data_IF_049660561976
#
_entry.id   IF_049660561976
#
_cell.length_a   1.000
_cell.length_b   1.000
_cell.length_c   1.000
_cell.angle_alpha   90.00
_cell.angle_beta   90.00
_cell.angle_gamma   90.00
#
_symmetry.space_group_name_H-M   'P 1'
#
loop_
_entity.id
_entity.type
_entity.pdbx_description
1 polymer ?
#
# COMPACT_ATOMS: atom_id res chain seq x y z
N UNK A 1 -63.68 29.47 9.97
CA UNK A 1 -62.80 30.35 10.66
C UNK A 1 -61.36 29.72 9.74
N UNK A 2 -61.08 30.41 8.79
CA UNK A 2 -60.12 29.97 8.03
C UNK A 2 -58.87 30.33 8.84
N UNK A 3 -57.76 29.32 9.29
CA UNK A 3 -56.81 29.73 10.05
C UNK A 3 -55.43 30.19 8.84
N UNK A 4 -55.59 31.34 8.76
CA UNK A 4 -54.21 31.65 7.80
C UNK A 4 -52.57 31.09 8.34
N UNK A 5 -52.08 30.38 7.77
CA UNK A 5 -50.96 29.75 8.21
C UNK A 5 -50.13 31.50 7.27
N UNK A 6 -49.42 31.83 7.65
CA UNK A 6 -48.23 32.89 7.83
C UNK A 6 -46.80 32.44 7.50
N UNK A 7 -46.98 32.34 6.15
CA UNK A 7 -45.41 31.53 5.42
C UNK A 7 -44.31 32.57 5.11
N UNK A 8 -44.19 33.26 5.79
CA UNK A 8 -43.15 34.35 5.91
C UNK A 8 -42.21 33.81 6.94
N UNK A 9 -41.38 32.93 7.14
CA UNK A 9 -40.64 32.54 8.21
C UNK A 9 -39.38 31.50 7.24
N UNK A 10 -40.06 30.61 6.32
CA UNK A 10 -39.43 30.11 5.67
C UNK A 10 -37.65 29.87 5.55
N UNK A 11 -37.69 31.59 4.81
CA UNK A 11 -36.54 31.86 3.86
C UNK A 11 -35.37 32.27 5.48
N UNK A 12 -36.28 32.40 6.48
CA UNK A 12 -35.26 32.63 7.49
C UNK A 12 -34.16 31.22 8.26
N UNK A 13 -34.88 30.40 7.64
CA UNK A 13 -34.34 29.08 7.98
C UNK A 13 -33.30 29.02 7.06
N UNK A 14 -33.26 29.06 5.86
CA UNK A 14 -32.63 28.52 4.56
C UNK A 14 -31.64 29.64 4.80
N UNK A 15 -31.50 30.84 4.82
CA UNK A 15 -30.87 31.50 5.48
C UNK A 15 -29.76 31.66 6.38
N UNK A 16 -29.94 31.22 7.59
CA UNK A 16 -29.71 30.69 8.46
C UNK A 16 -28.74 29.07 8.27
N UNK A 17 -29.35 28.18 7.93
CA UNK A 17 -28.37 27.09 7.29
C UNK A 17 -27.09 27.36 6.50
N UNK A 18 -27.87 28.45 5.22
CA UNK A 18 -26.52 29.02 4.35
C UNK A 18 -25.40 29.54 4.68
N UNK A 19 -25.67 30.79 6.18
CA UNK A 19 -24.83 30.94 6.97
C UNK A 19 -23.95 30.32 7.57
N UNK A 20 -24.60 29.28 8.56
CA UNK A 20 -24.06 27.91 9.19
C UNK A 20 -22.91 27.20 8.52
N UNK A 21 -23.70 26.87 7.45
CA UNK A 21 -22.91 25.89 5.99
C UNK A 21 -21.24 26.76 5.70
N UNK A 22 -21.86 28.00 5.28
CA UNK A 22 -20.37 28.94 4.79
C UNK A 22 -19.44 29.11 6.06
N UNK A 23 -20.07 29.41 7.54
CA UNK A 23 -18.86 29.54 8.68
C UNK A 23 -18.43 28.18 8.66
N UNK A 24 -18.92 27.16 8.64
CA UNK A 24 -18.11 25.63 8.84
C UNK A 24 -17.12 25.20 8.01
N UNK A 25 -17.32 25.85 6.91
CA UNK A 25 -16.17 26.14 5.67
C UNK A 25 -15.43 26.91 5.53
N UNK A 26 -15.44 28.27 6.39
CA UNK A 26 -14.54 29.18 6.64
C UNK A 26 -13.58 28.36 7.78
N UNK A 27 -14.27 27.84 8.52
CA UNK A 27 -13.46 27.28 9.95
C UNK A 27 -12.26 26.09 9.56
N UNK A 28 -13.21 25.00 8.71
CA UNK A 28 -12.00 24.37 7.95
C UNK A 28 -11.00 25.32 6.65
N UNK A 29 -11.21 26.04 6.19
CA UNK A 29 -10.17 26.58 5.96
C UNK A 29 -9.11 27.13 6.54
N UNK A 30 -9.64 28.33 7.87
CA UNK A 30 -8.98 28.56 8.76
C UNK A 30 -8.18 27.56 9.75
N UNK A 31 -8.66 26.18 9.48
CA UNK A 31 -7.75 25.19 10.57
C UNK A 31 -6.58 24.71 9.95
N UNK A 32 -6.94 24.76 8.17
CA UNK A 32 -6.13 23.94 7.11
C UNK A 32 -4.76 25.18 7.19
N UNK A 33 -5.25 26.44 6.89
CA UNK A 33 -4.32 27.59 7.20
C UNK A 33 -3.37 27.43 8.50
N UNK A 34 -3.69 26.92 9.79
CA UNK A 34 -2.70 27.22 10.98
C UNK A 34 -1.68 25.81 10.86
N UNK A 35 -2.08 24.92 10.57
CA UNK A 35 -1.44 24.05 10.32
C UNK A 35 0.27 24.14 9.30
N UNK A 36 0.78 23.69 10.24
CA UNK A 36 2.38 23.77 9.89
C UNK A 36 1.91 22.91 8.45
N UNK A 37 3.05 23.32 7.33
CA UNK A 37 3.71 22.36 5.95
C UNK A 37 4.19 20.96 6.36
N UNK A 38 4.90 20.91 7.35
CA UNK A 38 5.00 19.09 7.56
C UNK A 38 3.49 18.57 8.23
N UNK A 39 2.94 19.43 8.43
CA UNK A 39 1.67 18.38 8.86
C UNK A 39 0.70 17.99 7.96
N UNK A 40 0.41 19.45 6.96
CA UNK A 40 -0.16 19.34 5.71
C UNK A 40 0.18 17.82 4.83
N UNK A 41 1.78 18.02 4.70
CA UNK A 41 2.13 17.07 4.00
C UNK A 41 1.99 15.57 4.18
N UNK A 42 1.71 15.18 5.51
CA UNK A 42 1.07 14.12 6.24
C UNK A 42 -0.63 14.27 5.92
N UNK A 43 -1.34 15.20 5.98
CA UNK A 43 -2.47 14.90 6.03
C UNK A 43 -3.10 14.98 4.65
N UNK A 44 -2.09 15.28 3.43
CA UNK A 44 -2.37 15.06 2.59
C UNK A 44 -1.92 13.40 1.84
N UNK A 45 -0.96 13.08 2.34
CA UNK A 45 -0.44 11.42 2.36
C UNK A 45 -1.73 10.56 2.93
N UNK A 46 -2.20 10.80 4.20
CA UNK A 46 -3.63 10.05 4.33
C UNK A 46 -4.60 10.03 3.34
N UNK A 47 -5.03 11.32 3.08
CA UNK A 47 -6.21 11.31 2.28
C UNK A 47 -5.55 10.44 1.07
N UNK A 48 -4.24 10.43 0.29
CA UNK A 48 -4.15 9.78 -0.48
C UNK A 48 -3.84 8.59 -0.41
N UNK A 49 -3.66 7.74 0.37
CA UNK A 49 -3.89 6.52 0.74
C UNK A 49 -5.09 6.08 1.14
N UNK A 50 -6.03 6.71 1.11
CA UNK A 50 -7.64 6.79 1.67
C UNK A 50 -8.33 6.30 0.62
N UNK A 51 -8.34 5.97 -0.07
CA UNK A 51 -8.96 5.61 -1.73
C UNK A 51 -9.90 4.38 -1.45
N UNK A 52 -11.17 5.03 -1.06
CA UNK A 52 -12.70 4.35 -0.67
C UNK A 52 -12.77 3.53 -1.64
N UNK A 53 -12.23 3.62 -3.01
CA UNK A 53 -12.53 3.27 -4.81
C UNK A 53 -12.03 1.82 -4.89
N UNK A 54 -10.76 2.19 -4.35
CA UNK A 54 -10.07 1.15 -5.16
C UNK A 54 -9.79 -0.43 -4.73
N UNK A 55 -10.16 -1.25 -3.79
CA UNK A 55 -10.22 -2.22 -2.77
C UNK A 55 -11.57 -2.79 -2.22
N UNK A 56 -12.55 -3.19 -2.72
CA UNK A 56 -13.45 -4.02 -2.16
C UNK A 56 -13.72 -4.98 -1.21
N UNK A 57 -12.01 -5.23 -0.59
CA UNK A 57 -11.84 -6.20 0.38
C UNK A 57 -11.58 -5.71 1.84
N UNK A 58 -11.19 -4.56 2.55
CA UNK A 58 -10.60 -4.34 3.72
C UNK A 58 -11.97 -3.29 4.41
N UNK A 59 -12.42 -3.79 5.14
CA UNK A 59 -13.87 -3.85 5.69
C UNK A 59 -12.67 -2.51 6.80
N UNK A 60 -13.14 -1.00 6.95
CA UNK A 60 -13.14 0.05 7.74
C UNK A 60 -13.78 -0.08 8.75
N UNK A 61 -14.52 -1.16 9.16
CA UNK A 61 -15.31 -1.07 10.37
C UNK A 61 -14.18 -1.59 11.66
N UNK A 62 -12.81 -2.26 11.33
CA UNK A 62 -12.22 -2.85 12.55
C UNK A 62 -11.52 -1.48 13.25
N UNK A 63 -12.41 -1.15 14.60
CA UNK A 63 -12.16 0.49 15.30
C UNK A 63 -10.84 0.12 16.10
N UNK A 64 -9.66 -0.35 15.29
CA UNK A 64 -8.57 0.15 16.04
C UNK A 64 -8.09 1.80 15.39
N UNK A 65 -8.34 2.45 15.97
CA UNK A 65 -7.63 4.00 15.65
C UNK A 65 -6.85 4.60 15.52
N UNK A 66 -6.19 4.86 14.25
CA UNK A 66 -5.25 5.14 13.90
C UNK A 66 -4.81 6.28 14.87
N UNK A 67 -3.73 5.56 15.80
CA UNK A 67 -3.20 6.55 16.29
C UNK A 67 -2.00 7.44 15.80
N UNK A 68 -2.54 9.00 15.72
CA UNK A 68 -1.57 9.64 14.79
C UNK A 68 -0.26 10.17 15.73
N UNK A 69 0.11 9.67 16.52
CA UNK A 69 1.21 9.80 17.12
C UNK A 69 2.16 8.43 16.24
N UNK A 70 1.74 7.61 16.22
CA UNK A 70 2.53 6.52 15.27
C UNK A 70 3.45 7.02 13.78
N UNK A 71 2.35 8.26 13.47
CA UNK A 71 3.02 9.02 11.93
C UNK A 71 4.40 9.84 12.17
N UNK A 72 3.87 10.39 13.67
CA UNK A 72 4.70 11.83 13.56
C UNK A 72 6.41 10.95 14.24
N UNK A 73 6.36 9.57 14.61
CA UNK A 73 7.51 9.01 15.42
C UNK A 73 8.73 8.00 14.23
N UNK A 74 7.81 7.58 13.24
CA UNK A 74 8.86 7.10 12.65
C UNK A 74 10.07 7.69 11.48
N UNK A 75 10.59 7.29 12.03
CA UNK A 75 11.98 7.54 11.23
C UNK A 75 11.68 7.08 9.73
N UNK A 76 11.16 8.23 9.08
CA UNK A 76 10.87 7.56 7.31
C UNK A 76 12.62 7.17 6.86
N UNK A 77 12.45 5.72 6.58
CA UNK A 77 13.61 5.33 5.40
C UNK A 77 13.02 6.34 4.18
N UNK A 78 13.83 6.88 3.70
CA UNK A 78 13.78 7.22 2.58
C UNK A 78 13.42 6.25 1.57
N UNK A 79 12.35 5.41 0.57
CA UNK A 79 12.16 4.51 -0.24
C UNK A 79 13.37 4.58 -1.38
N UNK A 80 13.96 6.00 -1.88
CA UNK A 80 15.23 6.09 -2.66
C UNK A 80 16.47 5.58 -1.49
N UNK A 81 16.10 5.70 -0.20
CA UNK A 81 17.63 5.70 0.44
C UNK A 81 17.73 3.42 0.39
N UNK A 82 16.76 3.29 0.74
CA UNK A 82 16.47 1.93 0.83
C UNK A 82 16.44 1.06 -0.29
N UNK A 83 16.07 1.55 -1.76
CA UNK A 83 16.28 1.22 -2.93
C UNK A 83 17.46 1.23 -3.21
N UNK A 84 18.58 2.58 -2.98
CA UNK A 84 19.88 2.55 -3.34
C UNK A 84 20.71 1.22 -2.18
N UNK A 85 20.23 1.05 -1.50
CA UNK A 85 20.85 0.19 -0.20
C UNK A 85 20.65 -1.08 -0.72
N UNK A 86 19.57 -1.52 -1.04
CA UNK A 86 19.25 -2.78 -1.10
C UNK A 86 19.73 -2.96 -2.70
N UNK A 87 19.98 -2.69 -3.84
CA UNK A 87 20.76 -2.46 -4.82
C UNK A 87 22.20 -3.08 -4.77
N UNK A 88 22.73 -2.27 -3.69
CA UNK A 88 24.16 -2.31 -3.72
C UNK A 88 24.34 -4.24 -2.65
N UNK A 89 22.84 -4.15 -1.99
CA UNK A 89 23.35 -5.71 -1.21
C UNK A 89 23.10 -6.96 -2.56
N UNK A 90 22.38 -6.34 -3.32
CA UNK A 90 22.35 -7.62 -4.31
C UNK A 90 22.69 -7.42 -5.10
N UNK A 91 23.78 -6.38 -5.51
CA UNK A 91 24.84 -6.60 -6.38
C UNK A 91 26.38 -7.09 -5.59
N UNK A 92 26.18 -7.27 -4.37
CA UNK A 92 27.40 -7.72 -3.59
C UNK A 92 27.14 -9.36 -3.34
N UNK A 93 25.90 -9.78 -3.19
CA UNK A 93 25.53 -10.83 -2.29
C UNK A 93 24.97 -11.63 -3.49
N UNK A 94 24.40 -10.93 -4.80
CA UNK A 94 23.65 -11.95 -5.72
C UNK A 94 24.25 -11.70 -6.99
N UNK A 95 25.33 -11.79 -7.05
CA UNK A 95 26.16 -11.59 -8.48
C UNK A 95 25.62 -11.99 -9.43
N UNK A 96 25.84 -13.75 -9.30
CA UNK A 96 24.71 -14.23 -10.42
C UNK A 96 23.38 -13.72 -11.21
N UNK A 97 22.52 -13.12 -9.79
CA UNK A 97 21.39 -13.13 -10.00
C UNK A 97 20.66 -11.61 -9.89
N UNK A 98 21.63 -10.63 -9.90
CA UNK A 98 21.66 -9.17 -10.18
C UNK A 98 20.51 -8.82 -11.22
N UNK A 99 20.11 -9.14 -12.34
CA UNK A 99 19.20 -9.54 -13.73
C UNK A 99 18.10 -9.85 -13.45
N UNK A 100 18.21 -10.88 -12.35
CA UNK A 100 16.79 -11.28 -11.85
C UNK A 100 15.92 -10.51 -10.50
N UNK A 101 16.72 -9.82 -10.07
CA UNK A 101 16.23 -9.02 -8.83
C UNK A 101 15.99 -7.78 -9.18
N UNK A 102 14.84 -7.31 -9.47
CA UNK A 102 14.87 -5.58 -9.87
C UNK A 102 14.25 -4.80 -8.96
N UNK A 103 14.41 -3.32 -8.51
CA UNK A 103 14.62 -2.76 -7.77
C UNK A 103 13.87 -1.59 -8.10
N UNK A 104 12.63 -1.15 -7.63
CA UNK A 104 11.90 0.32 -8.13
C UNK A 104 11.68 0.84 -7.00
N UNK A 105 12.31 1.90 -7.09
CA UNK A 105 10.75 3.35 -6.19
C UNK A 105 9.86 3.63 -6.75
N UNK A 106 8.35 3.21 -6.25
CA UNK A 106 7.57 3.71 -6.80
C UNK A 106 6.86 4.54 -5.64
N UNK A 107 5.92 5.16 -6.11
CA UNK A 107 4.94 6.26 -5.22
C UNK A 107 4.36 5.08 -3.85
N UNK A 108 4.73 5.88 -2.62
CA UNK A 108 4.63 4.69 -1.50
C UNK A 108 5.65 4.04 -1.18
N UNK A 109 6.13 4.35 -1.82
CA UNK A 109 7.66 2.63 -1.13
C UNK A 109 8.65 2.15 -2.50
N UNK A 110 8.86 0.84 -2.00
CA UNK A 110 10.00 0.26 -3.04
C UNK A 110 9.43 -1.36 -3.40
N UNK A 111 9.12 -1.40 -4.71
CA UNK A 111 8.93 -2.49 -5.33
C UNK A 111 10.35 -3.69 -5.60
N UNK A 112 10.27 -4.63 -5.05
CA UNK A 112 11.00 -5.71 -5.33
C UNK A 112 10.60 -6.57 -6.11
N UNK A 113 11.40 -7.08 -6.96
CA UNK A 113 10.56 -7.91 -8.46
C UNK A 113 11.85 -9.30 -8.67
N UNK A 114 11.16 -10.43 -8.48
CA UNK A 114 12.27 -11.42 -8.73
C UNK A 114 11.24 -11.96 -10.39
N UNK A 115 12.43 -12.06 -10.64
CA UNK A 115 12.27 -12.75 -12.51
C UNK A 115 12.50 -13.77 -12.92
N UNK A 116 12.15 -14.73 -12.94
CA UNK A 116 12.48 -15.89 -13.46
C UNK A 116 13.21 -15.85 -14.78
N UNK A 117 14.12 -16.49 -14.92
CA UNK A 117 15.58 -16.26 -16.19
C UNK A 117 15.60 -17.56 -16.76
N UNK A 118 15.99 -17.82 -17.79
CA UNK A 118 15.46 -19.03 -18.70
C UNK A 118 16.65 -20.10 -18.27
N UNK A 119 17.03 -21.08 -17.39
CA UNK A 119 17.85 -22.26 -16.97
C UNK A 119 18.20 -21.19 -15.27
N UNK A 120 17.07 -20.48 -14.88
CA UNK A 120 17.45 -20.16 -13.50
C UNK A 120 16.12 -19.22 -13.05
N UNK A 121 15.45 -20.56 -12.31
CA UNK A 121 13.59 -20.40 -12.25
C UNK A 121 13.75 -19.88 -10.75
N UNK A 122 13.22 -19.34 -10.50
CA UNK A 122 12.36 -19.06 -8.46
C UNK A 122 11.66 -20.01 -8.40
N UNK A 123 10.59 -20.87 -9.11
CA UNK A 123 10.03 -21.68 -9.14
C UNK A 123 9.90 -22.88 -9.80
N UNK A 124 9.78 -23.96 -9.84
CA UNK A 124 9.60 -25.28 -10.74
C UNK A 124 8.25 -24.92 -11.52
N UNK A 125 7.99 -25.29 -12.84
CA UNK A 125 6.56 -25.50 -13.65
C UNK A 125 5.50 -26.19 -12.62
N UNK A 126 4.58 -24.99 -12.28
CA UNK A 126 3.11 -25.81 -12.02
C UNK A 126 3.68 -25.91 -10.27
N UNK A 127 4.97 -26.03 -9.31
CA UNK A 127 5.07 -25.63 -8.33
C UNK A 127 5.01 -24.28 -7.31
N UNK A 128 4.67 -24.23 -6.23
CA UNK A 128 4.75 -22.81 -5.28
C UNK A 128 5.53 -23.46 -4.64
N UNK A 129 6.81 -24.55 -4.61
CA UNK A 129 8.17 -24.72 -3.95
C UNK A 129 9.26 -23.78 -4.66
N UNK A 130 9.64 -22.78 -3.64
CA UNK A 130 10.75 -22.38 -3.88
C UNK A 130 12.10 -23.26 -3.93
N UNK A 131 13.25 -22.26 -5.86
CA UNK A 131 14.01 -23.15 -5.67
C UNK A 131 15.50 -22.86 -4.73
N UNK A 132 16.39 -23.51 -4.34
CA UNK A 132 17.56 -22.91 -3.32
C UNK A 132 18.47 -21.37 -3.39
N UNK A 133 17.67 -21.40 -4.54
CA UNK A 133 18.17 -19.96 -5.69
C UNK A 133 17.12 -18.83 -5.15
N UNK A 134 16.09 -19.11 -5.08
CA UNK A 134 14.71 -18.26 -4.62
C UNK A 134 15.18 -18.22 -3.06
N UNK A 135 15.55 -19.42 -2.23
CA UNK A 135 15.26 -19.05 -1.20
C UNK A 135 16.57 -18.19 -0.45
N UNK A 136 18.00 -18.24 -1.34
CA UNK A 136 18.91 -17.25 -1.01
C UNK A 136 18.41 -15.87 -1.41
N UNK A 137 17.43 -15.68 -2.51
CA UNK A 137 16.95 -14.01 -2.43
C UNK A 137 16.31 -13.54 -1.36
N UNK A 138 15.21 -14.73 -1.24
CA UNK A 138 14.20 -14.34 -0.10
C UNK A 138 14.94 -13.69 1.02
N UNK A 139 16.31 -14.96 1.44
CA UNK A 139 16.99 -14.82 2.95
C UNK A 139 17.38 -13.13 2.67
N UNK A 140 18.26 -12.47 1.40
CA UNK A 140 18.76 -11.45 1.16
C UNK A 140 17.46 -10.31 1.46
N UNK A 141 16.37 -10.73 1.17
CA UNK A 141 14.91 -9.75 0.78
C UNK A 141 15.27 -9.58 2.65
N UNK A 142 14.59 -10.79 3.57
CA UNK A 142 14.31 -10.64 4.75
C UNK A 142 15.36 -10.09 5.77
N UNK A 143 16.55 -10.47 5.41
CA UNK A 143 17.82 -9.28 6.33
C UNK A 143 17.68 -8.33 6.41
N UNK A 144 17.38 -7.02 5.09
CA UNK A 144 17.03 -6.21 4.68
C UNK A 144 15.67 -5.70 5.50
N UNK A 145 14.34 -6.19 5.28
CA UNK A 145 13.40 -5.95 6.00
C UNK A 145 12.87 -6.02 6.93
N UNK A 146 14.13 -7.34 7.84
CA UNK A 146 13.17 -7.70 9.38
C UNK A 146 13.23 -6.64 10.76
N UNK A 147 14.10 -5.93 10.32
CA UNK A 147 14.17 -4.67 11.38
C UNK A 147 12.93 -3.18 10.75
N UNK A 148 12.48 -3.73 9.89
CA UNK A 148 11.87 -2.27 8.72
C UNK A 148 10.47 -2.38 9.44
N UNK A 149 9.71 -1.35 10.14
CA UNK A 149 8.55 -0.95 10.60
C UNK A 149 7.47 -1.26 9.57
N UNK A 150 7.76 -1.13 8.29
CA UNK A 150 6.47 -0.69 7.06
C UNK A 150 5.90 -1.96 6.72
N UNK A 151 4.92 -1.94 6.18
CA UNK A 151 4.07 -3.17 5.82
C UNK A 151 4.78 -3.19 4.79
N UNK A 152 4.36 -4.57 4.80
CA UNK A 152 5.22 -5.55 3.41
C UNK A 152 4.08 -6.04 2.99
N UNK A 153 3.52 -6.08 1.37
CA UNK A 153 2.91 -6.95 0.95
C UNK A 153 3.92 -7.38 -0.52
N UNK A 154 3.40 -9.30 0.02
CA UNK A 154 4.07 -10.17 -1.36
C UNK A 154 3.01 -10.63 -2.11
N UNK A 155 3.51 -10.57 -3.45
CA UNK A 155 2.84 -10.61 -5.01
C UNK A 155 2.95 -11.79 -5.48
N UNK A 156 2.30 -12.70 -5.49
CA UNK A 156 2.89 -13.76 -6.78
C UNK A 156 2.36 -13.91 -7.97
N UNK A 157 2.97 -14.07 -9.22
CA UNK A 157 2.66 -14.39 -10.06
C UNK A 157 2.91 -15.09 -10.90
N UNK A 158 2.03 -15.60 -11.95
CA UNK A 158 2.76 -16.59 -12.75
C UNK A 158 2.47 -16.37 -14.10
N UNK A 159 3.15 -16.91 -15.05
CA UNK A 159 3.23 -16.90 -16.69
C UNK A 159 1.68 -16.78 -17.15
N UNK A 160 1.15 -17.07 -18.84
CA UNK A 160 -0.34 -16.86 -19.21
C UNK A 160 -0.21 -18.46 -19.90
N UNK A 161 0.55 -19.37 -19.62
CA UNK A 161 0.44 -21.07 -19.79
C UNK A 161 -0.55 -21.83 -18.90
N UNK A 162 -1.84 -21.92 -19.87
CA UNK A 162 -2.33 -22.72 -19.18
C UNK A 162 -2.08 -23.68 -18.48
N UNK A 163 -2.33 -23.79 -17.44
CA UNK A 163 -2.18 -24.87 -15.76
C UNK A 163 -3.19 -26.36 -16.50
N UNK A 164 -2.49 -27.45 -16.55
CA UNK A 164 -3.10 -28.80 -17.40
C UNK A 164 -3.46 -29.58 -16.10
N UNK A 165 -4.13 -28.90 -15.25
CA UNK A 165 -4.92 -29.63 -13.86
C UNK A 165 -6.58 -29.25 -13.58
N UNK A 166 -7.64 -30.06 -13.59
CA UNK A 166 -8.67 -30.18 -13.12
C UNK A 166 -9.06 -29.33 -12.21
N UNK A 167 -8.07 -28.92 -11.16
CA UNK A 167 -8.05 -28.82 -9.55
C UNK A 167 -7.20 -27.52 -9.32
N UNK A 168 -6.62 -26.57 -9.67
CA UNK A 168 -5.68 -25.36 -9.41
C UNK A 168 -5.19 -24.58 -10.98
N UNK A 169 -5.77 -23.19 -10.68
CA UNK A 169 -5.30 -22.59 -11.08
C UNK A 169 -3.96 -21.67 -11.63
N UNK A 170 -3.94 -20.96 -12.59
CA UNK A 170 -2.58 -19.77 -12.17
C UNK A 170 -2.87 -19.00 -10.85
N UNK A 171 -4.39 -18.71 -10.87
CA UNK A 171 -4.82 -17.70 -9.56
C UNK A 171 -4.32 -19.04 -8.24
N UNK A 172 -4.47 -20.15 -7.77
CA UNK A 172 -4.30 -20.26 -6.86
C UNK A 172 -2.85 -20.51 -6.93
N UNK A 173 -2.00 -21.26 -7.74
CA UNK A 173 -0.51 -21.17 -7.66
C UNK A 173 0.02 -19.66 -7.62
N UNK A 174 -0.36 -18.67 -8.28
CA UNK A 174 0.11 -17.44 -7.90
C UNK A 174 0.16 -17.06 -6.34
N UNK A 175 -1.21 -17.58 -5.59
CA UNK A 175 -1.38 -17.30 -4.13
C UNK A 175 -0.31 -18.38 -3.05
N UNK A 176 -0.36 -19.23 -3.68
CA UNK A 176 0.71 -19.99 -3.25
C UNK A 176 1.66 -20.08 -3.20
N UNK A 177 2.64 -19.76 -4.41
CA UNK A 177 4.04 -18.93 -4.56
C UNK A 177 3.79 -17.76 -3.54
N UNK A 178 3.32 -16.72 -3.32
CA UNK A 178 3.38 -15.38 -2.36
C UNK A 178 3.54 -16.15 -0.74
N UNK A 179 2.33 -16.94 -0.55
CA UNK A 179 2.53 -17.72 0.37
C UNK A 179 3.26 -18.56 1.11
N UNK A 180 4.30 -19.43 0.25
CA UNK A 180 5.48 -19.58 0.28
C UNK A 180 6.81 -19.24 0.44
N UNK A 181 6.54 -18.01 -0.15
CA UNK A 181 7.95 -16.53 -0.03
C UNK A 181 7.67 -16.23 0.95
N UNK A 182 6.56 -16.11 1.64
CA UNK A 182 6.12 -15.18 3.03
C UNK A 182 6.51 -16.25 4.14
N UNK A 183 6.60 -17.14 4.09
CA UNK A 183 6.80 -18.58 4.62
C UNK A 183 8.57 -18.90 5.25
N UNK A 184 9.26 -18.23 4.14
CA UNK A 184 10.84 -18.02 3.73
C UNK A 184 11.44 -17.15 4.56
#
# INVERSE_FOLDING_TARGET
>A
REVHYTHGGQWKVAYADFVTAMMAFFLLLWLIAVITPEKRAVLAEYFKNFTIFQDSSTSVIDGKGFIMEDLITRPEIRPEEFGNKFKRAVEEKLKDMKDQVLVDVIEGGVRIQIVDKEGNTMFPLGSAEPTPKAKEVLALIYENVKDMKQKIAIEGHTDAAPFRGDQITNWELSTARASAARRE
#
